data_IF_841447832516
#
_entry.id   IF_841447832516
#
_cell.length_a   1.000
_cell.length_b   1.000
_cell.length_c   1.000
_cell.angle_alpha   90.00
_cell.angle_beta   90.00
_cell.angle_gamma   90.00
#
_symmetry.space_group_name_H-M   'P 1'
#
loop_
_entity.id
_entity.type
_entity.pdbx_description
1 polymer ?
#
# COMPACT_ATOMS: atom_id res chain seq x y z
N UNK A 1 -17.00 9.77 9.23
CA UNK A 1 -17.15 9.54 7.71
C UNK A 1 -15.22 8.71 7.54
N UNK A 2 -16.09 7.07 7.48
CA UNK A 2 -14.96 6.01 7.49
C UNK A 2 -14.29 5.91 6.41
N UNK A 3 -12.86 6.23 6.27
CA UNK A 3 -12.28 5.98 5.06
C UNK A 3 -11.13 4.53 5.50
N UNK A 4 -12.26 3.41 4.93
CA UNK A 4 -11.17 2.16 5.20
C UNK A 4 -9.94 2.42 3.59
N UNK A 5 -9.08 2.40 3.65
CA UNK A 5 -8.52 2.11 3.04
C UNK A 5 -8.05 0.59 2.69
N UNK A 6 -7.77 0.60 1.17
CA UNK A 6 -7.76 -1.50 1.12
C UNK A 6 -6.68 -1.79 1.79
N UNK A 7 -5.94 -1.50 1.95
CA UNK A 7 -4.09 -2.27 2.09
C UNK A 7 -3.93 -2.70 4.01
N UNK A 8 -4.63 -1.77 4.79
CA UNK A 8 -4.77 -1.73 6.39
C UNK A 8 -5.91 -1.52 6.88
N UNK A 9 -5.61 -2.44 8.49
CA UNK A 9 -6.99 -1.91 9.10
C UNK A 9 -6.70 -0.32 9.60
N UNK A 10 -7.21 0.53 9.10
CA UNK A 10 -7.02 1.78 9.65
C UNK A 10 -8.28 1.64 10.78
N UNK A 11 -7.18 2.27 11.62
CA UNK A 11 -8.19 2.64 13.16
C UNK A 11 -7.80 4.47 12.78
N UNK A 12 -9.22 4.74 12.46
CA UNK A 12 -9.01 6.33 12.76
C UNK A 12 -9.56 6.42 14.33
N UNK A 13 -8.53 7.26 14.66
CA UNK A 13 -8.59 8.33 15.78
C UNK A 13 -8.94 9.46 14.96
N UNK A 14 -10.53 9.58 15.41
CA UNK A 14 -11.17 10.82 14.55
C UNK A 14 -10.22 11.85 14.64
N UNK A 15 -10.84 12.07 13.58
CA UNK A 15 -9.73 14.02 13.01
C UNK A 15 -9.35 14.65 14.11
N UNK A 16 -7.41 14.21 13.99
CA UNK A 16 -6.50 15.55 15.01
C UNK A 16 -7.54 16.73 14.85
N UNK A 17 -8.25 17.05 16.00
CA UNK A 17 -8.79 18.15 16.77
C UNK A 17 -7.06 19.31 16.15
N UNK A 18 -7.30 19.84 15.99
CA UNK A 18 -5.93 21.07 15.97
C UNK A 18 -5.71 21.06 17.64
N UNK A 19 -5.04 20.39 18.40
CA UNK A 19 -4.20 21.03 19.62
C UNK A 19 -4.01 22.51 19.43
N UNK A 20 -5.23 23.19 20.43
CA UNK A 20 -5.06 24.82 20.15
C UNK A 20 -3.81 25.12 20.84
N UNK A 21 -3.19 24.81 21.61
CA UNK A 21 -1.90 24.69 21.70
C UNK A 21 -0.45 24.38 20.90
N UNK A 22 -0.85 23.66 19.98
CA UNK A 22 0.04 23.95 18.75
C UNK A 22 -0.08 25.04 17.78
N UNK A 23 0.04 25.96 18.35
CA UNK A 23 0.12 27.38 17.53
C UNK A 23 0.46 27.55 16.90
N UNK A 24 0.81 28.00 15.24
CA UNK A 24 1.25 28.04 14.39
C UNK A 24 1.27 27.91 13.03
N UNK A 25 0.58 26.19 12.78
CA UNK A 25 0.70 25.74 11.63
C UNK A 25 -0.70 26.13 11.13
N UNK A 26 -0.89 27.03 10.21
CA UNK A 26 -2.32 27.09 9.42
C UNK A 26 -2.29 25.84 8.86
N UNK A 27 -3.66 24.74 9.13
CA UNK A 27 -3.91 23.79 8.15
C UNK A 27 -4.09 24.10 6.69
N UNK A 28 -2.80 24.40 6.04
CA UNK A 28 -3.36 24.69 4.52
C UNK A 28 -3.75 23.60 3.79
N UNK A 29 -4.69 24.05 3.06
CA UNK A 29 -5.34 23.05 1.98
C UNK A 29 -4.47 22.49 1.38
N UNK A 30 -4.34 21.60 0.67
CA UNK A 30 -3.24 20.76 -0.18
C UNK A 30 -4.52 20.55 -1.16
N UNK A 31 -6.11 20.30 -1.02
CA UNK A 31 -6.37 19.66 -2.40
C UNK A 31 -6.08 20.19 -3.57
N UNK A 32 -5.98 19.39 -4.60
CA UNK A 32 -5.55 19.86 -5.92
C UNK A 32 -4.10 20.21 -5.84
N UNK A 33 -3.41 20.46 -4.88
CA UNK A 33 -1.68 20.95 -4.68
C UNK A 33 -0.98 19.51 -4.48
N UNK A 34 -1.19 18.72 -4.26
CA UNK A 34 -0.04 17.53 -3.56
C UNK A 34 0.57 17.12 -4.91
N UNK A 35 1.76 17.05 -4.85
CA UNK A 35 3.08 17.60 -5.86
C UNK A 35 3.91 15.82 -5.50
N UNK A 36 3.56 15.05 -4.61
CA UNK A 36 4.23 14.40 -4.21
C UNK A 36 4.15 13.83 -2.66
N UNK A 37 5.17 12.66 -2.46
CA UNK A 37 4.89 11.95 -1.63
C UNK A 37 6.55 11.66 -0.49
N UNK A 38 6.49 12.26 0.46
CA UNK A 38 7.88 12.43 1.30
C UNK A 38 8.04 11.76 2.46
N UNK A 39 9.03 10.60 2.31
CA UNK A 39 9.47 9.25 3.34
C UNK A 39 10.26 10.17 4.12
N UNK A 40 9.79 9.47 5.36
CA UNK A 40 10.83 9.67 6.45
C UNK A 40 11.32 8.32 7.30
N UNK A 41 11.79 8.09 8.34
CA UNK A 41 11.71 7.10 9.58
C UNK A 41 11.48 7.83 10.62
N UNK A 42 11.10 6.75 11.69
CA UNK A 42 11.29 7.06 13.13
C UNK A 42 11.83 5.36 13.67
N UNK A 43 11.99 5.42 14.87
CA UNK A 43 12.40 4.45 15.56
C UNK A 43 11.26 3.63 16.03
N UNK A 44 11.75 2.45 16.04
CA UNK A 44 10.59 1.57 17.21
C UNK A 44 10.20 1.49 18.10
N UNK A 45 9.20 1.93 18.88
CA UNK A 45 9.24 1.91 20.41
C UNK A 45 8.04 0.85 21.09
N UNK A 46 8.30 0.70 22.64
CA UNK A 46 7.39 -0.31 23.02
C UNK A 46 6.25 0.51 23.45
N UNK A 47 5.43 -0.96 22.95
CA UNK A 47 4.24 -0.47 22.98
C UNK A 47 3.57 -1.10 24.19
N UNK A 48 2.15 -1.04 24.52
CA UNK A 48 0.94 -1.17 25.32
C UNK A 48 0.46 -2.99 24.27
N UNK A 49 0.27 -3.91 25.02
CA UNK A 49 0.11 -5.22 24.43
C UNK A 49 -1.69 -4.65 23.73
N UNK A 50 -1.82 -5.01 22.77
CA UNK A 50 -2.83 -4.55 21.54
C UNK A 50 -3.05 -3.65 20.85
N UNK A 51 -1.82 -2.75 20.99
CA UNK A 51 -1.43 -1.90 20.25
C UNK A 51 -0.02 -1.96 19.25
N UNK A 52 -0.01 -1.13 18.19
CA UNK A 52 1.18 -0.85 17.21
C UNK A 52 1.62 0.09 17.39
N UNK A 53 3.31 0.56 16.98
CA UNK A 53 4.14 1.23 17.07
C UNK A 53 3.55 2.90 16.10
N UNK A 54 2.99 2.56 15.16
CA UNK A 54 2.26 3.30 13.83
C UNK A 54 0.96 3.71 14.76
N UNK A 55 -0.02 3.10 16.01
CA UNK A 55 -1.07 3.89 16.39
C UNK A 55 -0.01 4.16 17.60
N UNK A 56 0.67 4.10 18.35
CA UNK A 56 1.26 4.79 19.03
C UNK A 56 1.58 6.18 19.10
N UNK A 57 2.40 6.25 17.68
CA UNK A 57 2.84 7.32 17.25
C UNK A 57 1.74 8.45 16.41
N UNK A 58 0.78 7.95 16.10
CA UNK A 58 -0.46 8.75 15.72
C UNK A 58 -1.22 9.21 17.10
N UNK A 59 -1.10 8.40 18.44
CA UNK A 59 -1.64 9.26 19.68
C UNK A 59 -0.45 10.00 20.30
N UNK A 60 0.37 10.35 20.25
CA UNK A 60 1.45 10.56 20.64
C UNK A 60 1.61 12.39 19.53
N UNK A 61 1.29 11.97 18.71
CA UNK A 61 0.86 13.26 17.52
C UNK A 61 -0.23 13.95 18.25
N UNK A 62 -1.31 13.19 17.93
CA UNK A 62 -2.10 13.95 18.20
C UNK A 62 -2.70 14.22 19.55
N UNK A 63 -2.18 13.81 20.46
CA UNK A 63 -1.89 14.62 21.93
C UNK A 63 -1.11 15.70 22.14
N UNK A 64 -0.07 15.65 20.72
CA UNK A 64 0.57 17.30 21.17
C UNK A 64 2.36 16.67 21.51
N UNK A 65 2.80 15.16 22.02
CA UNK A 65 3.73 14.84 22.65
C UNK A 65 4.12 14.51 21.21
N UNK A 66 4.59 14.99 20.31
CA UNK A 66 5.41 15.35 19.25
C UNK A 66 6.04 16.68 19.04
N UNK A 67 5.98 17.27 19.93
CA UNK A 67 5.76 18.63 19.55
C UNK A 67 4.96 19.42 17.96
N UNK A 68 5.72 20.41 17.02
CA UNK A 68 5.06 20.85 15.86
C UNK A 68 5.27 19.32 14.73
N UNK A 69 5.48 18.79 15.01
CA UNK A 69 6.04 17.35 13.95
C UNK A 69 4.44 17.16 13.70
N UNK A 70 3.74 17.24 12.27
CA UNK A 70 2.71 16.24 11.68
C UNK A 70 3.06 15.56 10.37
N UNK A 71 2.95 14.45 10.43
CA UNK A 71 2.70 13.53 9.20
C UNK A 71 1.59 13.13 8.97
N UNK A 72 1.62 12.70 8.06
CA UNK A 72 -0.05 12.06 7.10
C UNK A 72 0.07 10.19 7.59
N UNK A 73 0.51 10.17 8.08
CA UNK A 73 1.11 8.35 8.24
C UNK A 73 2.21 8.20 8.48
N UNK A 74 1.76 7.13 9.94
CA UNK A 74 2.72 6.54 10.33
C UNK A 74 2.92 4.83 10.29
N UNK A 75 3.89 4.08 9.81
CA UNK A 75 3.57 2.91 9.18
C UNK A 75 4.90 1.89 9.93
N UNK A 76 3.98 0.36 10.69
CA UNK A 76 5.32 -0.23 10.91
C UNK A 76 4.93 -1.70 10.28
N UNK A 77 5.10 -2.65 10.72
CA UNK A 77 5.32 -3.70 10.07
C UNK A 77 4.09 -4.43 9.79
N UNK A 78 2.76 -4.34 10.31
CA UNK A 78 1.86 -4.81 10.95
C UNK A 78 0.90 -3.74 9.96
N UNK A 79 0.92 -2.58 10.20
CA UNK A 79 -0.39 -1.39 9.68
C UNK A 79 0.64 -0.05 9.45
N UNK A 80 -0.68 0.45 8.77
CA UNK A 80 -0.70 1.95 8.92
C UNK A 80 -1.48 2.47 9.63
N UNK A 81 -0.85 3.83 10.33
CA UNK A 81 -2.07 4.61 10.91
C UNK A 81 -2.46 6.45 10.14
N UNK A 82 -3.42 6.65 9.38
CA UNK A 82 -3.58 7.85 9.11
C UNK A 82 -3.63 8.95 9.96
N UNK A 83 -2.54 9.84 10.35
CA UNK A 83 -3.16 10.99 11.03
C UNK A 83 -3.75 12.16 10.93
N UNK A 84 -2.94 13.07 9.72
CA UNK A 84 -3.58 13.73 8.80
C UNK A 84 -4.59 13.65 8.17
N UNK A 85 -5.99 14.58 7.62
CA UNK A 85 -6.46 14.17 6.62
C UNK A 85 -5.45 14.81 5.09
N UNK A 86 -5.90 13.78 4.22
CA UNK A 86 -4.75 14.44 2.99
C UNK A 86 -4.96 15.38 2.52
N UNK A 87 -6.15 16.22 2.50
CA UNK A 87 -6.37 17.26 2.45
C UNK A 87 -6.03 18.68 2.82
N UNK A 88 -5.23 18.53 4.06
CA UNK A 88 -3.97 19.67 4.62
C UNK A 88 -2.80 19.12 4.84
N UNK A 89 -1.83 20.06 4.69
CA UNK A 89 -0.62 19.91 4.98
C UNK A 89 -0.12 19.77 6.31
N UNK A 90 1.23 18.60 6.03
CA UNK A 90 1.79 18.73 7.27
C UNK A 90 2.85 19.43 7.62
N UNK A 91 3.61 19.41 8.75
CA UNK A 91 4.91 19.92 9.35
C UNK A 91 5.62 18.77 9.67
N UNK A 92 6.79 18.37 8.40
CA UNK A 92 7.66 17.27 8.56
C UNK A 92 8.59 17.80 7.85
N UNK A 93 8.88 18.27 6.48
CA UNK A 93 9.76 18.35 5.79
C UNK A 93 11.64 19.60 6.79
N UNK A 94 10.69 20.40 7.66
CA UNK A 94 11.91 21.64 7.98
C UNK A 94 12.27 22.38 6.92
N UNK A 95 11.02 22.81 5.71
CA UNK A 95 10.88 23.85 4.73
C UNK A 95 10.58 24.79 4.51
N UNK A 96 10.16 25.10 5.70
CA UNK A 96 9.29 25.96 6.41
C UNK A 96 8.17 26.51 5.37
N UNK A 97 7.41 27.05 4.76
CA UNK A 97 6.68 27.35 3.83
C UNK A 97 6.73 26.99 3.04
N UNK A 98 7.67 25.74 2.27
CA UNK A 98 8.14 25.67 1.33
C UNK A 98 7.30 23.41 0.52
N UNK A 99 7.44 23.75 -0.34
CA UNK A 99 6.49 22.37 -1.22
C UNK A 99 6.58 21.28 -0.54
N UNK A 100 8.10 20.64 0.37
CA UNK A 100 7.76 19.89 1.52
C UNK A 100 6.92 19.55 2.31
N UNK A 101 6.77 21.00 3.19
CA UNK A 101 5.54 20.83 4.20
C UNK A 101 4.24 21.23 3.40
N UNK A 102 4.09 22.12 2.73
CA UNK A 102 2.93 22.78 2.33
C UNK A 102 2.16 21.63 1.14
N UNK A 103 3.10 20.95 0.44
CA UNK A 103 2.35 20.08 -1.24
C UNK A 103 2.46 18.17 -1.12
N UNK A 104 3.38 18.16 0.29
CA UNK A 104 3.44 16.23 0.52
C UNK A 104 2.49 15.87 1.38
N UNK A 105 2.64 14.76 0.71
CA UNK A 105 2.21 13.73 2.05
C UNK A 105 3.27 13.07 2.47
N UNK A 106 3.43 12.76 3.89
CA UNK A 106 4.46 12.57 4.79
C UNK A 106 4.21 10.99 5.24
N UNK A 107 5.01 10.11 5.19
CA UNK A 107 4.99 8.77 5.95
C UNK A 107 6.19 8.73 6.35
N UNK A 108 5.77 8.45 8.04
CA UNK A 108 7.04 7.61 8.65
C UNK A 108 7.07 6.60 8.80
N UNK A 109 8.17 5.69 8.05
CA UNK A 109 8.35 4.62 8.42
C UNK A 109 9.67 4.11 9.70
N UNK A 110 8.77 3.18 10.39
CA UNK A 110 9.10 2.79 11.42
C UNK A 110 9.77 1.91 11.27
N UNK A 111 11.11 2.10 11.30
CA UNK A 111 12.24 1.20 11.39
C UNK A 111 13.60 1.00 12.29
N UNK A 112 14.46 0.32 12.49
CA UNK A 112 15.84 0.32 12.97
C UNK A 112 16.98 0.44 11.96
N UNK A 113 17.76 0.69 12.39
CA UNK A 113 19.35 0.36 12.03
C UNK A 113 19.92 -0.93 11.27
N UNK A 114 19.20 -2.09 12.43
CA UNK A 114 19.64 -3.30 12.42
C UNK A 114 18.90 -3.97 11.01
N UNK A 115 17.98 -3.40 10.27
CA UNK A 115 17.42 -3.46 9.47
C UNK A 115 17.25 -5.40 9.31
N UNK A 116 16.55 -5.76 10.13
CA UNK A 116 16.49 -7.06 10.35
C UNK A 116 14.90 -7.44 9.63
N UNK A 117 14.01 -8.62 9.81
CA UNK A 117 12.82 -9.44 8.87
C UNK A 117 11.58 -7.78 9.38
N UNK A 118 11.70 -7.81 10.79
CA UNK A 118 10.39 -6.47 10.68
C UNK A 118 10.95 -5.14 10.06
N UNK A 119 11.76 -4.86 9.98
CA UNK A 119 12.09 -3.72 9.08
C UNK A 119 11.86 -3.43 7.73
N UNK A 120 12.43 -4.86 7.77
CA UNK A 120 11.68 -4.94 5.88
C UNK A 120 10.66 -5.08 5.44
N UNK A 121 10.04 -5.46 6.44
CA UNK A 121 8.74 -5.57 6.52
C UNK A 121 7.45 -4.11 6.67
N UNK A 122 8.57 -3.14 7.69
CA UNK A 122 7.79 -1.88 7.57
C UNK A 122 8.06 -0.71 6.64
N UNK A 123 9.39 -1.56 6.02
CA UNK A 123 9.99 -0.41 4.87
C UNK A 123 9.18 -1.23 3.43
N UNK A 124 8.42 -2.34 3.50
CA UNK A 124 7.57 -2.75 2.28
C UNK A 124 6.14 -1.90 2.79
N UNK A 125 5.64 -2.43 4.00
CA UNK A 125 4.41 -1.78 4.28
C UNK A 125 4.21 0.26 3.57
N UNK A 126 5.20 0.71 3.61
CA UNK A 126 5.70 1.98 3.51
C UNK A 126 5.87 2.40 2.06
N UNK A 127 6.77 1.34 1.22
CA UNK A 127 6.81 1.26 -0.18
C UNK A 127 5.12 1.32 -1.15
N UNK A 128 4.12 -0.19 -0.28
CA UNK A 128 3.02 -0.63 -0.94
C UNK A 128 2.14 1.05 -0.29
N UNK A 129 2.25 1.67 0.48
CA UNK A 129 1.16 3.15 0.95
C UNK A 129 1.75 4.08 0.07
N UNK A 130 3.24 4.38 0.05
CA UNK A 130 4.04 5.37 -1.31
C UNK A 130 3.52 4.91 -2.29
N UNK A 131 3.23 3.88 -2.99
CA UNK A 131 2.81 3.25 -4.55
C UNK A 131 1.17 3.85 -4.64
N UNK A 132 0.66 3.39 -3.52
CA UNK A 132 -0.73 3.75 -3.54
C UNK A 132 -1.31 4.89 -3.11
N UNK A 133 -0.85 6.03 -2.92
CA UNK A 133 -0.33 7.27 -2.47
C UNK A 133 -0.02 8.17 -4.33
N UNK A 134 1.09 7.43 -4.32
CA UNK A 134 1.15 7.88 -6.02
C UNK A 134 0.26 7.98 -7.17
N UNK A 135 -0.54 6.62 -6.98
CA UNK A 135 -1.43 6.90 -7.89
C UNK A 135 -2.47 7.39 -8.13
N UNK A 136 -2.79 7.55 -6.37
CA UNK A 136 -3.80 7.97 -5.92
C UNK A 136 -3.86 9.87 -7.06
N UNK A 137 -2.60 10.55 -6.82
CA UNK A 137 -2.70 11.64 -7.41
C UNK A 137 -2.21 11.50 -8.72
N UNK A 138 -2.25 10.09 -9.62
CA UNK A 138 -1.69 10.66 -11.00
C UNK A 138 -0.14 10.83 -11.04
N UNK A 139 0.35 10.56 -9.87
CA UNK A 139 2.08 10.68 -9.92
C UNK A 139 3.03 9.41 -10.24
N UNK A 140 4.34 10.15 -10.57
CA UNK A 140 5.15 9.02 -10.83
C UNK A 140 6.17 8.40 -9.92
N UNK A 141 7.23 7.90 -10.00
CA UNK A 141 8.29 7.54 -9.14
C UNK A 141 9.13 8.62 -8.91
N UNK A 142 9.42 9.76 -9.98
CA UNK A 142 9.78 10.99 -9.73
C UNK A 142 9.78 11.54 -8.25
N UNK A 143 7.92 11.98 -8.21
CA UNK A 143 7.74 12.50 -7.22
C UNK A 143 7.73 11.42 -5.90
N UNK A 144 8.64 10.74 -5.85
CA UNK A 144 8.33 10.51 -4.42
C UNK A 144 10.18 11.48 -3.90
N UNK A 145 10.19 11.42 -2.45
CA UNK A 145 10.86 12.23 -2.14
C UNK A 145 11.49 11.87 -0.47
N UNK A 146 12.81 12.08 -0.42
CA UNK A 146 12.97 11.93 0.56
C UNK A 146 13.26 13.44 2.01
N UNK A 147 12.74 13.08 3.20
CA UNK A 147 12.86 14.89 3.64
C UNK A 147 14.47 15.38 3.40
N UNK A 148 15.70 14.95 3.56
CA UNK A 148 16.59 15.58 3.20
C UNK A 148 16.63 15.95 1.92
N UNK A 149 15.40 16.01 0.93
CA UNK A 149 15.57 16.01 -0.35
C UNK A 149 15.14 17.56 -0.25
N UNK A 150 14.34 17.45 0.81
CA UNK A 150 13.71 19.45 1.00
C UNK A 150 14.41 20.25 2.11
N UNK A 151 15.23 19.81 2.50
CA UNK A 151 16.94 19.84 3.43
C UNK A 151 17.55 20.89 2.26
N UNK A 152 17.66 20.10 1.09
CA UNK A 152 18.73 20.62 0.28
C UNK A 152 17.82 21.69 -0.80
N UNK A 153 16.94 21.74 -0.76
CA UNK A 153 15.75 22.59 -1.90
C UNK A 153 15.77 23.67 -0.84
N UNK A 154 15.41 23.39 -0.10
CA UNK A 154 15.64 24.79 1.42
C UNK A 154 17.05 25.67 1.58
N UNK A 155 17.95 24.87 1.07
CA UNK A 155 19.53 25.21 1.48
C UNK A 155 20.06 25.56 0.33
N UNK A 156 19.52 25.62 -0.86
CA UNK A 156 19.54 26.64 -2.26
C UNK A 156 19.82 25.84 -3.62
N UNK A 157 20.27 24.43 -2.56
CA UNK A 157 20.74 23.01 -3.27
C UNK A 157 20.14 22.81 -4.69
N UNK A 158 20.26 22.01 -5.61
CA UNK A 158 19.54 21.31 -7.17
C UNK A 158 18.81 20.07 -5.92
N UNK A 159 17.40 20.15 -5.98
CA UNK A 159 16.71 19.58 -5.39
C UNK A 159 16.72 17.61 -5.96
N UNK A 160 17.74 17.80 -7.22
CA UNK A 160 17.72 16.12 -8.05
C UNK A 160 18.68 15.03 -6.97
N UNK A 161 19.08 15.57 -5.75
CA UNK A 161 19.72 14.85 -4.88
C UNK A 161 18.70 13.89 -3.63
N UNK A 162 18.44 12.60 -4.44
CA UNK A 162 17.70 12.03 -3.09
C UNK A 162 18.56 11.43 -1.79
N UNK A 163 20.06 11.68 -2.24
CA UNK A 163 21.09 11.28 -1.41
C UNK A 163 22.05 12.40 -1.21
N UNK A 164 22.38 12.87 0.01
CA UNK A 164 23.16 13.39 0.93
C UNK A 164 24.07 14.76 0.30
N UNK A 165 24.58 15.68 0.38
CA UNK A 165 24.92 16.12 0.98
C UNK A 165 25.68 16.12 2.41
N UNK A 166 26.30 15.19 3.07
CA UNK A 166 26.42 15.00 4.51
C UNK A 166 27.19 16.32 5.10
N UNK A 167 28.32 17.21 3.91
CA UNK A 167 28.94 18.46 4.84
C UNK A 167 27.80 19.34 4.85
N UNK A 168 26.52 19.61 4.13
CA UNK A 168 25.73 20.42 5.04
C UNK A 168 24.80 20.36 5.80
N UNK A 169 24.21 18.85 5.64
CA UNK A 169 23.18 18.37 6.47
C UNK A 169 23.71 17.66 7.63
N UNK A 170 25.25 17.51 7.98
CA UNK A 170 25.48 16.70 9.05
C UNK A 170 24.37 16.38 10.60
N UNK A 171 23.68 16.85 10.51
CA UNK A 171 22.16 16.68 11.32
C UNK A 171 21.20 16.30 11.08
N UNK A 172 20.72 16.08 10.05
CA UNK A 172 19.09 15.05 9.19
C UNK A 172 19.60 14.28 8.05
N UNK A 173 20.13 13.20 8.34
CA UNK A 173 19.70 12.23 7.21
C UNK A 173 18.61 11.77 7.61
N UNK A 174 17.40 11.77 6.72
CA UNK A 174 15.71 10.67 7.03
C UNK A 174 15.35 10.72 5.35
N UNK A 175 15.22 9.47 5.19
CA UNK A 175 14.65 8.62 5.93
C UNK A 175 16.20 7.95 6.90
N UNK A 176 17.05 8.08 7.17
CA UNK A 176 18.23 7.43 7.43
C UNK A 176 18.70 6.06 7.65
N UNK A 177 17.93 4.97 7.76
CA UNK A 177 18.04 3.61 7.47
C UNK A 177 17.64 2.75 5.82
N UNK A 178 16.86 4.33 5.50
CA UNK A 178 16.45 3.55 3.83
C UNK A 178 16.94 4.54 2.43
N UNK A 179 17.99 5.57 3.19
CA UNK A 179 18.42 6.26 2.56
C UNK A 179 19.78 5.27 1.65
N UNK A 180 20.82 4.68 2.47
CA UNK A 180 21.49 3.79 2.18
C UNK A 180 21.43 2.55 0.49
N UNK A 181 19.87 2.65 0.42
CA UNK A 181 19.43 1.65 -0.21
C UNK A 181 18.03 2.35 -1.02
N UNK A 182 18.30 3.79 -1.25
CA UNK A 182 16.95 4.40 -1.57
C UNK A 182 16.50 4.12 -2.97
N UNK A 183 17.34 3.63 -3.92
CA UNK A 183 17.44 3.17 -5.43
C UNK A 183 16.21 1.87 -5.16
N UNK A 184 16.88 1.04 -4.48
CA UNK A 184 16.14 -0.36 -4.27
C UNK A 184 14.54 -0.19 -3.64
N UNK A 185 14.92 0.62 -2.73
CA UNK A 185 13.40 1.26 -2.35
C UNK A 185 12.15 1.80 -3.39
N UNK A 186 12.69 2.66 -4.26
CA UNK A 186 12.05 3.30 -5.67
C UNK A 186 12.06 2.30 -6.40
N UNK A 187 12.37 2.08 -6.38
CA UNK A 187 12.24 0.35 -7.44
C UNK A 187 10.98 -0.65 -6.66
N UNK A 188 11.37 -0.66 -5.66
CA UNK A 188 9.99 -1.31 -4.50
C UNK A 188 8.74 -0.71 -5.12
N UNK A 189 8.90 0.33 -4.82
CA UNK A 189 7.58 1.40 -4.92
C UNK A 189 7.04 1.20 -6.54
N UNK A 190 7.78 1.59 -7.44
CA UNK A 190 7.35 1.81 -8.57
C UNK A 190 6.92 0.24 -9.11
N UNK A 191 7.60 -1.16 -8.95
CA UNK A 191 7.02 -2.17 -8.75
C UNK A 191 5.78 -2.28 -8.45
N UNK A 192 5.14 -1.96 -7.32
CA UNK A 192 4.09 -1.37 -6.97
C UNK A 192 3.17 -0.64 -7.77
N UNK A 193 3.24 0.28 -7.88
CA UNK A 193 2.99 1.48 -8.99
C UNK A 193 2.79 0.67 -10.32
N UNK A 194 3.15 -0.13 -11.04
CA UNK A 194 3.40 -0.74 -12.17
C UNK A 194 2.43 -2.09 -12.62
N UNK A 195 2.42 -2.64 -11.36
CA UNK A 195 1.39 -3.79 -10.89
C UNK A 195 0.63 -3.15 -10.26
N UNK A 196 -0.97 -3.04 -12.35
CA UNK A 196 -1.49 -2.32 -12.20
C UNK A 196 -2.90 -2.82 -11.07
N UNK A 197 -3.02 -2.29 -9.87
CA UNK A 197 -4.09 -3.23 -8.89
C UNK A 197 -4.64 -4.21 -8.62
N UNK A 198 -3.38 -4.91 -8.46
CA UNK A 198 -3.53 -6.02 -7.65
C UNK A 198 -2.86 -5.70 -6.17
N UNK A 199 -3.82 -5.19 -5.54
CA UNK A 199 -3.96 -5.28 -4.21
C UNK A 199 -3.25 -6.44 -3.43
N UNK A 200 -2.34 -6.39 -3.27
CA UNK A 200 -2.45 -7.63 -2.09
C UNK A 200 -3.58 -7.34 -0.70
N UNK A 201 -4.37 -7.47 -0.64
CA UNK A 201 -5.41 -7.48 0.07
C UNK A 201 -4.97 -7.86 1.39
N UNK A 202 -5.01 -7.01 2.24
CA UNK A 202 -4.19 -6.71 3.76
C UNK A 202 -4.89 -8.00 4.14
N UNK A 203 -4.11 -9.59 4.25
CA UNK A 203 -4.65 -10.60 5.30
C UNK A 203 -4.98 -9.84 6.78
N UNK A 204 -6.08 -9.85 6.62
CA UNK A 204 -6.73 -10.20 8.17
C UNK A 204 -5.77 -11.24 8.96
N UNK A 205 -5.52 -10.69 10.52
CA UNK A 205 -4.67 -11.81 11.07
C UNK A 205 -5.52 -12.91 11.24
N UNK A 206 -6.16 -13.39 10.62
CA UNK A 206 -6.75 -15.03 10.48
C UNK A 206 -7.13 -15.05 9.16
N UNK A 207 -6.78 -14.62 8.12
CA UNK A 207 -7.23 -14.28 6.35
C UNK A 207 -6.31 -15.75 6.04
N UNK A 208 -7.14 -16.98 5.88
CA UNK A 208 -6.17 -18.03 5.03
C UNK A 208 -6.69 -18.35 3.63
N UNK A 209 -5.48 -18.54 2.73
CA UNK A 209 -5.99 -18.70 1.82
C UNK A 209 -5.55 -20.33 1.61
N UNK A 210 -7.09 -21.05 0.80
CA UNK A 210 -7.50 -22.17 1.01
C UNK A 210 -7.31 -22.54 -0.70
N UNK A 211 -6.08 -23.89 -0.89
CA UNK A 211 -6.08 -24.36 -1.47
C UNK A 211 -7.47 -25.67 -1.69
N UNK A 212 -8.44 -25.43 -2.60
CA UNK A 212 -9.58 -26.14 -3.23
C UNK A 212 -9.68 -26.45 -4.55
N UNK A 213 -10.31 -27.84 -5.08
CA UNK A 213 -11.02 -27.67 -6.77
C UNK A 213 -12.34 -26.39 -6.94
N UNK A 214 -12.98 -26.46 -6.09
CA UNK A 214 -13.99 -25.18 -5.74
C UNK A 214 -14.40 -24.54 -4.55
N UNK A 215 -14.89 -23.50 -4.63
CA UNK A 215 -15.04 -23.42 -2.98
C UNK A 215 -16.10 -23.91 -2.21
N UNK A 216 -17.09 -24.38 -2.95
CA UNK A 216 -17.74 -25.29 -2.52
C UNK A 216 -17.32 -26.50 -2.24
N UNK A 217 -16.32 -27.13 -2.68
CA UNK A 217 -16.00 -27.90 -2.04
C UNK A 217 -14.99 -28.22 -0.90
N UNK A 218 -15.39 -28.24 0.12
CA UNK A 218 -14.51 -28.02 1.35
C UNK A 218 -13.70 -29.53 1.68
N UNK A 219 -14.17 -30.78 0.95
CA UNK A 219 -13.47 -31.93 1.40
C UNK A 219 -12.64 -31.85 -0.10
N UNK A 220 -12.44 -31.10 -0.51
CA UNK A 220 -11.11 -31.50 -1.94
C UNK A 220 -10.02 -30.32 -1.24
N UNK A 221 -10.09 -29.81 -0.01
CA UNK A 221 -8.97 -28.92 0.41
C UNK A 221 -8.10 -29.70 0.83
N UNK A 222 -6.59 -29.30 0.12
CA UNK A 222 -5.09 -29.84 0.69
C UNK A 222 -4.47 -29.09 1.41
N UNK A 223 -4.52 -27.90 1.50
CA UNK A 223 -4.39 -26.56 2.44
C UNK A 223 -4.79 -25.77 2.77
N UNK A 224 -4.57 -24.45 3.73
CA UNK A 224 -4.43 -23.35 4.10
C UNK A 224 -3.29 -22.38 4.66
N UNK A 225 -3.10 -21.94 4.02
CA UNK A 225 -2.11 -20.87 4.01
C UNK A 225 -2.24 -19.48 4.42
N UNK A 226 -1.72 -18.92 5.65
CA UNK A 226 -1.63 -17.34 5.73
C UNK A 226 -0.45 -16.45 4.38
N UNK A 227 -0.21 -17.36 3.36
CA UNK A 227 0.04 -16.54 2.55
C UNK A 227 -0.21 -17.17 1.10
N UNK A 228 -0.03 -15.88 0.46
CA UNK A 228 -0.90 -16.34 -1.01
C UNK A 228 0.01 -17.21 -1.92
N UNK A 229 1.61 -16.82 -1.34
CA UNK A 229 2.53 -17.42 -2.44
C UNK A 229 2.64 -18.59 -2.11
N UNK A 230 2.82 -18.97 -0.44
CA UNK A 230 2.82 -20.52 -0.57
C UNK A 230 1.50 -21.20 -0.80
N UNK A 231 0.34 -20.67 -1.03
CA UNK A 231 -0.65 -21.65 -1.16
C UNK A 231 -0.73 -21.21 -2.90
N UNK A 232 0.11 -20.47 -3.94
CA UNK A 232 0.09 -20.69 -4.97
C UNK A 232 0.98 -22.41 -4.99
N UNK A 233 2.56 -21.88 -4.66
CA UNK A 233 3.13 -23.12 -4.39
C UNK A 233 2.87 -24.21 -4.62
N UNK A 234 1.89 -24.50 -3.23
CA UNK A 234 1.04 -25.61 -3.37
C UNK A 234 -0.20 -26.27 -3.75
N UNK A 235 -0.57 -24.87 -5.23
CA UNK A 235 -1.42 -25.62 -5.75
C UNK A 235 -1.31 -26.00 -6.89
N UNK A 236 -2.06 -27.35 -6.97
CA UNK A 236 -1.59 -28.11 -8.38
C UNK A 236 -2.81 -28.44 -9.51
N UNK A 237 -2.81 -28.95 -10.50
CA UNK A 237 -3.39 -28.59 -11.44
C UNK A 237 -5.11 -29.24 -11.23
N UNK A 238 -6.02 -29.07 -11.66
CA UNK A 238 -7.39 -28.90 -11.28
C UNK A 238 -7.56 -28.67 -10.01
N UNK A 239 -7.01 -27.26 -9.02
CA UNK A 239 -6.99 -27.06 -8.06
C UNK A 239 -7.05 -25.10 -8.38
N UNK A 240 -7.55 -24.51 -7.57
CA UNK A 240 -7.53 -23.27 -7.02
C UNK A 240 -6.99 -22.54 -5.83
N UNK A 241 -6.83 -21.44 -5.55
CA UNK A 241 -6.38 -20.56 -4.84
C UNK A 241 -8.00 -19.67 -4.53
N UNK A 242 -8.37 -19.98 -2.97
CA UNK A 242 -9.41 -18.75 -2.79
C UNK A 242 -9.13 -18.12 -1.49
N UNK A 243 -9.91 -16.72 -1.39
CA UNK A 243 -9.38 -16.02 -0.17
C UNK A 243 -10.23 -16.66 1.10
N UNK A 244 -10.84 -16.01 1.91
CA UNK A 244 -11.22 -16.32 3.11
C UNK A 244 -12.80 -15.98 2.81
N UNK A 245 -13.40 -15.27 1.60
CA UNK A 245 -14.97 -14.75 1.19
C UNK A 245 -15.16 -15.76 -0.02
N UNK A 246 -14.15 -16.82 0.31
CA UNK A 246 -14.89 -17.50 -1.51
C UNK A 246 -14.18 -16.86 -2.74
N UNK A 247 -13.61 -16.17 -2.94
CA UNK A 247 -13.11 -15.57 -4.07
C UNK A 247 -11.67 -15.95 -4.93
N UNK A 248 -11.91 -16.62 -5.55
CA UNK A 248 -10.73 -17.41 -6.48
C UNK A 248 -9.39 -16.14 -6.72
N UNK A 249 -8.34 -16.50 -5.90
CA UNK A 249 -6.97 -15.31 -6.15
C UNK A 249 -6.42 -15.81 -7.40
N UNK A 250 -5.99 -17.35 -7.35
CA UNK A 250 -5.10 -18.12 -8.35
C UNK A 250 -5.89 -19.45 -8.66
N UNK A 251 -5.22 -20.01 -10.11
CA UNK A 251 -4.98 -18.89 -10.98
C UNK A 251 -5.93 -17.53 -11.32
N UNK A 252 -5.36 -16.63 -12.15
CA UNK A 252 -5.86 -15.40 -12.22
C UNK A 252 -7.86 -15.88 -12.91
N UNK A 253 -8.88 -15.38 -12.94
CA UNK A 253 -9.88 -15.98 -13.62
C UNK A 253 -10.28 -14.97 -14.96
N UNK A 254 -10.28 -15.38 -15.89
CA UNK A 254 -9.66 -15.12 -17.13
C UNK A 254 -11.05 -14.13 -17.72
N UNK A 255 -11.01 -13.05 -17.89
CA UNK A 255 -12.51 -11.69 -18.37
C UNK A 255 -13.47 -12.88 -19.35
N UNK A 256 -14.25 -12.52 -19.22
CA UNK A 256 -15.27 -12.92 -20.16
C UNK A 256 -15.26 -13.29 -21.34
N UNK A 257 -13.90 -11.80 -21.36
CA UNK A 257 -13.81 -11.51 -23.14
C UNK A 257 -12.86 -12.16 -23.72
N UNK A 258 -12.16 -12.82 -22.61
CA UNK A 258 -10.87 -13.71 -23.18
C UNK A 258 -11.81 -15.14 -23.50
N UNK A 259 -12.58 -15.57 -22.47
CA UNK A 259 -13.13 -16.82 -22.23
C UNK A 259 -14.23 -16.78 -23.54
N UNK A 260 -14.85 -16.37 -23.86
CA UNK A 260 -15.77 -16.18 -25.20
C UNK A 260 -14.71 -15.93 -26.61
N UNK A 261 -13.29 -15.35 -26.43
CA UNK A 261 -12.32 -15.85 -27.82
C UNK A 261 -11.43 -17.66 -27.76
N UNK A 262 -11.66 -17.80 -26.34
CA UNK A 262 -11.31 -19.41 -26.39
C UNK A 262 -12.64 -20.13 -26.96
N UNK A 263 -13.87 -19.75 -26.48
CA UNK A 263 -14.82 -20.29 -26.89
C UNK A 263 -15.43 -20.21 -28.37
N UNK A 264 -15.01 -19.32 -28.91
CA UNK A 264 -14.91 -18.83 -30.41
C UNK A 264 -13.99 -19.95 -31.31
N UNK A 265 -12.69 -20.21 -30.23
CA UNK A 265 -11.58 -20.83 -30.99
C UNK A 265 -12.05 -22.41 -30.68
N UNK A 266 -13.01 -22.90 -30.34
CA UNK A 266 -13.10 -24.32 -29.73
C UNK A 266 -13.01 -24.94 -28.74
N UNK A 267 -11.79 -24.06 -27.41
CA UNK A 267 -11.22 -24.93 -26.14
C UNK A 267 -12.34 -24.79 -25.16
N UNK A 268 -13.44 -24.45 -25.48
CA UNK A 268 -14.66 -24.98 -24.55
C UNK A 268 -15.59 -25.80 -24.89
N UNK A 269 -15.51 -26.94 -25.73
CA UNK A 269 -16.63 -27.77 -26.56
C UNK A 269 -17.95 -26.98 -26.94
N UNK A 270 -18.52 -27.86 -27.11
CA UNK A 270 -20.06 -27.38 -28.00
C UNK A 270 -21.18 -27.52 -27.18
N UNK A 271 -22.30 -27.25 -27.29
CA UNK A 271 -23.91 -27.11 -26.72
C UNK A 271 -23.56 -27.77 -25.08
N UNK A 272 -24.03 -28.50 -24.65
CA UNK A 272 -24.52 -28.78 -23.07
C UNK A 272 -23.23 -29.16 -22.48
N UNK A 273 -22.01 -29.81 -23.05
CA UNK A 273 -21.17 -29.69 -22.13
C UNK A 273 -20.24 -28.55 -22.34
N UNK A 274 -20.05 -27.38 -23.29
CA UNK A 274 -19.74 -25.81 -22.70
C UNK A 274 -20.29 -25.33 -21.78
N UNK A 275 -21.66 -25.80 -21.94
CA UNK A 275 -22.16 -25.04 -20.58
C UNK A 275 -22.22 -25.88 -19.22
N UNK A 276 -21.51 -26.52 -18.97
CA UNK A 276 -21.04 -27.79 -17.83
C UNK A 276 -19.47 -26.91 -17.56
N UNK A 277 -18.79 -27.19 -18.95
CA UNK A 277 -17.37 -26.27 -18.87
C UNK A 277 -17.27 -24.69 -17.95
N UNK A 278 -17.96 -24.10 -18.86
CA UNK A 278 -17.81 -22.53 -18.13
C UNK A 278 -18.70 -22.80 -17.04
N UNK A 279 -19.64 -23.15 -16.82
CA UNK A 279 -20.44 -23.23 -15.04
C UNK A 279 -19.19 -23.59 -14.00
N UNK A 280 -18.88 -24.93 -14.26
CA UNK A 280 -17.81 -25.54 -13.93
C UNK A 280 -16.41 -24.63 -13.15
N UNK A 281 -15.91 -24.09 -14.10
CA UNK A 281 -15.13 -23.08 -14.14
C UNK A 281 -15.51 -21.54 -13.27
N UNK A 282 -16.55 -21.40 -13.27
CA UNK A 282 -17.33 -20.27 -12.32
C UNK A 282 -17.47 -19.54 -13.41
N UNK A 283 -18.00 -19.32 -14.65
CA UNK A 283 -18.38 -18.20 -15.47
C UNK A 283 -20.03 -18.66 -15.86
N UNK A 284 -20.36 -17.40 -15.87
CA UNK A 284 -21.79 -17.50 -16.45
C UNK A 284 -21.61 -17.64 -18.09
N UNK A 285 -22.44 -18.57 -18.27
CA UNK A 285 -22.71 -19.00 -19.53
C UNK A 285 -22.96 -18.42 -20.45
N UNK A 286 -24.26 -17.16 -19.84
CA UNK A 286 -24.86 -16.75 -20.77
C UNK A 286 -24.27 -15.50 -20.95
N UNK A 287 -23.64 -15.06 -20.17
CA UNK A 287 -22.95 -13.69 -20.36
C UNK A 287 -21.55 -14.08 -20.87
N UNK A 288 -21.18 -15.42 -21.09
CA UNK A 288 -20.29 -15.84 -22.34
C UNK A 288 -20.92 -15.99 -23.52
N UNK A 289 -21.68 -17.01 -23.69
CA UNK A 289 -22.54 -16.94 -24.94
C UNK A 289 -23.16 -15.37 -25.44
N UNK A 290 -23.35 -14.36 -24.83
CA UNK A 290 -23.41 -12.88 -25.08
C UNK A 290 -22.63 -12.15 -25.93
N UNK A 291 -21.60 -12.55 -25.70
CA UNK A 291 -19.79 -11.76 -25.61
C UNK A 291 -19.57 -12.71 -26.71
N UNK A 292 -19.66 -13.93 -27.06
CA UNK A 292 -19.53 -14.66 -28.03
C UNK A 292 -20.38 -13.77 -29.59
N UNK A 293 -21.22 -14.09 -29.32
CA UNK A 293 -22.17 -13.34 -29.77
C UNK A 293 -21.95 -12.11 -30.85
N UNK A 294 -21.32 -11.20 -29.50
CA UNK A 294 -21.26 -9.98 -30.23
C UNK A 294 -19.48 -10.02 -31.11
N UNK A 295 -18.90 -10.88 -30.77
CA UNK A 295 -17.61 -11.26 -31.58
C UNK A 295 -17.74 -11.89 -32.94
N UNK A 296 -18.45 -12.20 -33.36
CA UNK A 296 -18.82 -13.03 -34.53
C UNK A 296 -19.96 -12.31 -35.00
#
# INVERSE_FOLDING_TARGET
MYFACVFFVFCLLGYTKHNPNHIDMPSISMEGKVIGITVHNTEWISVASGTTPAEQYTRATYNGNMKDVRVHYYVDNTCAWQNLPLTLSGWHAADGSGNGNRRTIAIECIMSSAYNSTDKKSEDNCARLAAALLKKYGLDINHLYTHTHWLNVRDGKSGSVDYLNTARNPYKMCPAYILPHWSEFKKKVESYLNTGSTTPNPTPANQLYRVRKSWSDAKSQIGAYSSLENARKACKAGYAVFDSNGKQVYPAKKSVDEVAREVIQGKWSNGAERKKRLTAAGYDYNEVQKKVNQMI
#
